data_IF_031758203792
#
_entry.id   IF_031758203792
#
_cell.length_a   1.000
_cell.length_b   1.000
_cell.length_c   1.000
_cell.angle_alpha   90.00
_cell.angle_beta   90.00
_cell.angle_gamma   90.00
#
_symmetry.space_group_name_H-M   'P 1'
#
loop_
_entity.id
_entity.type
_entity.pdbx_description
1 polymer ?
#
# COMPACT_ATOMS: atom_id res chain seq x y z
N UNK A 1 -22.18 -39.56 54.19
CA UNK A 1 -21.39 -37.84 53.92
C UNK A 1 -20.06 -38.10 53.29
N UNK A 2 -20.74 -37.30 51.93
CA UNK A 2 -20.01 -37.01 51.02
C UNK A 2 -19.67 -35.12 50.79
N UNK A 3 -18.21 -34.85 51.41
CA UNK A 3 -18.14 -33.22 51.22
C UNK A 3 -17.47 -33.10 49.68
N UNK A 4 -18.44 -32.35 49.21
CA UNK A 4 -17.98 -31.88 47.68
C UNK A 4 -17.05 -30.50 47.79
N UNK A 5 -15.75 -30.50 47.25
CA UNK A 5 -14.40 -30.01 47.47
C UNK A 5 -14.85 -29.19 45.82
N UNK A 6 -15.40 -28.10 46.26
CA UNK A 6 -15.46 -26.90 45.03
C UNK A 6 -14.55 -26.34 45.01
N UNK A 7 -13.73 -26.64 43.72
CA UNK A 7 -12.23 -25.87 43.16
C UNK A 7 -12.54 -24.66 41.90
N UNK A 8 -13.32 -24.17 42.52
CA UNK A 8 -13.34 -22.26 41.47
C UNK A 8 -12.25 -22.60 40.54
N UNK A 9 -11.91 -23.05 39.76
CA UNK A 9 -10.83 -22.47 38.57
C UNK A 9 -11.30 -20.92 37.71
N UNK A 10 -10.69 -20.47 38.29
CA UNK A 10 -10.96 -18.27 37.26
C UNK A 10 -9.85 -18.59 36.41
N UNK A 11 -10.62 -19.02 35.13
CA UNK A 11 -10.07 -18.63 33.90
C UNK A 11 -9.81 -17.11 33.61
N UNK A 12 -8.46 -16.43 33.94
CA UNK A 12 -8.48 -15.05 33.17
C UNK A 12 -8.37 -15.66 31.64
N UNK A 13 -9.50 -15.05 30.70
CA UNK A 13 -9.71 -15.05 29.34
C UNK A 13 -8.34 -13.88 28.50
N UNK A 14 -7.38 -14.17 28.11
CA UNK A 14 -6.69 -13.63 27.61
C UNK A 14 -7.00 -14.01 26.51
N UNK A 15 -7.29 -12.63 26.08
CA UNK A 15 -7.81 -12.34 24.45
C UNK A 15 -6.44 -11.94 23.84
N UNK A 16 -6.10 -12.89 22.87
CA UNK A 16 -4.72 -12.38 22.18
C UNK A 16 -5.45 -12.22 20.91
N UNK A 17 -5.49 -11.15 20.65
CA UNK A 17 -5.80 -10.15 18.72
C UNK A 17 -4.55 -10.35 18.31
N UNK A 18 -4.83 -11.83 17.28
CA UNK A 18 -3.99 -12.02 16.02
C UNK A 18 -4.97 -10.84 14.65
N UNK A 19 -3.85 -9.85 14.58
CA UNK A 19 -4.02 -8.89 13.75
C UNK A 19 -3.28 -9.62 12.62
N UNK A 20 -4.41 -10.31 12.32
CA UNK A 20 -3.84 -10.80 10.49
C UNK A 20 -3.46 -9.86 9.70
N UNK A 21 -2.43 -9.49 9.13
CA UNK A 21 -2.47 -8.34 7.85
C UNK A 21 -3.55 -8.69 7.47
N UNK A 22 -4.48 -7.79 6.49
CA UNK A 22 -5.37 -7.94 6.07
C UNK A 22 -4.71 -8.20 4.01
N UNK A 23 -4.64 -9.34 3.99
CA UNK A 23 -4.94 -9.51 2.45
C UNK A 23 -5.49 -9.00 1.66
N UNK A 24 -5.09 -8.02 0.59
CA UNK A 24 -5.88 -6.98 0.15
C UNK A 24 -6.80 -7.76 -1.09
N UNK A 25 -7.97 -7.52 -0.73
CA UNK A 25 -9.32 -7.46 -1.29
C UNK A 25 -9.43 -6.95 -2.00
N UNK A 26 -9.71 -7.78 -3.65
CA UNK A 26 -10.43 -6.80 -4.55
C UNK A 26 -11.63 -7.34 -5.21
N UNK A 27 -12.22 -6.40 -5.66
CA UNK A 27 -13.45 -6.96 -5.86
C UNK A 27 -13.73 -6.51 -7.99
N UNK A 28 -14.57 -6.77 -8.17
CA UNK A 28 -15.24 -6.17 -9.78
C UNK A 28 -14.84 -4.84 -9.70
N UNK A 29 -14.83 -3.69 -10.15
CA UNK A 29 -15.16 -2.85 -10.36
C UNK A 29 -15.94 -2.29 -12.07
N UNK A 30 -15.60 -1.16 -12.52
CA UNK A 30 -15.80 -0.31 -13.15
C UNK A 30 -15.19 -0.33 -14.49
N UNK A 31 -15.77 -0.69 -15.92
CA UNK A 31 -14.74 -0.22 -17.05
C UNK A 31 -13.28 -1.35 -17.15
N UNK A 32 -13.99 -2.55 -16.42
CA UNK A 32 -12.93 -3.65 -16.08
C UNK A 32 -11.68 -3.64 -15.58
N UNK A 33 -11.91 -2.54 -14.36
CA UNK A 33 -11.06 -2.31 -13.11
C UNK A 33 -11.12 -3.36 -12.24
N UNK A 34 -10.04 -3.84 -11.14
CA UNK A 34 -10.53 -4.67 -10.21
C UNK A 34 -10.55 -3.04 -8.99
N UNK A 35 -11.19 -3.22 -8.14
CA UNK A 35 -11.21 -2.21 -7.02
C UNK A 35 -10.79 -2.94 -5.65
N UNK A 36 -9.44 -2.45 -5.00
CA UNK A 36 -9.00 -2.53 -4.12
C UNK A 36 -10.08 -2.08 -2.36
N UNK A 37 -9.92 -2.46 -1.70
CA UNK A 37 -10.09 -2.10 -0.14
C UNK A 37 -9.35 -0.91 0.08
N UNK A 38 -10.15 0.12 0.72
CA UNK A 38 -8.87 1.20 1.03
C UNK A 38 -8.04 0.65 2.26
N UNK A 39 -8.05 0.26 2.70
CA UNK A 39 -7.30 -0.54 3.89
C UNK A 39 -6.04 -1.30 3.34
N UNK A 40 -6.06 -1.72 2.35
CA UNK A 40 -5.37 -2.50 1.67
C UNK A 40 -3.86 -2.00 1.06
N UNK A 41 -3.09 -2.49 2.39
CA UNK A 41 -1.51 -1.43 2.04
C UNK A 41 -1.24 -1.87 0.54
N UNK A 42 -0.49 -1.09 -0.12
CA UNK A 42 0.18 -1.20 -1.47
C UNK A 42 1.91 -0.65 -1.21
N UNK A 43 1.99 -0.64 -0.07
CA UNK A 43 3.37 -0.29 0.33
C UNK A 43 3.79 0.96 0.05
N UNK A 44 5.56 1.55 0.21
CA UNK A 44 6.01 2.82 0.39
C UNK A 44 6.76 2.92 -1.33
N UNK A 45 6.87 4.04 -1.66
CA UNK A 45 7.21 4.14 -2.73
C UNK A 45 9.03 3.97 -3.19
N UNK A 46 9.17 3.55 -3.82
CA UNK A 46 10.94 3.14 -4.45
C UNK A 46 11.28 4.85 -5.15
N UNK A 47 10.56 5.11 -5.99
CA UNK A 47 11.53 6.80 -6.92
C UNK A 47 12.46 6.60 -6.95
N UNK A 48 13.39 5.27 -7.76
CA UNK A 48 14.13 4.91 -8.13
C UNK A 48 15.61 4.61 -7.04
N UNK A 49 14.99 4.09 -5.84
CA UNK A 49 15.64 3.25 -5.00
C UNK A 49 15.76 1.92 -4.98
N UNK A 50 16.46 0.95 -4.45
CA UNK A 50 16.60 -0.04 -4.71
C UNK A 50 15.53 -0.81 -3.81
N UNK A 51 15.19 -1.95 -3.71
CA UNK A 51 14.61 -2.26 -2.97
C UNK A 51 15.40 -2.87 -1.86
N UNK A 52 14.16 -3.13 -0.80
CA UNK A 52 14.94 -3.65 0.89
C UNK A 52 14.87 -4.83 0.18
N UNK A 53 15.98 -5.40 1.50
CA UNK A 53 16.21 -7.11 1.16
C UNK A 53 14.49 -7.75 1.86
N UNK A 54 13.60 -7.41 2.79
CA UNK A 54 12.66 -7.94 2.92
C UNK A 54 11.57 -7.65 2.71
N UNK A 55 12.13 -6.75 1.36
CA UNK A 55 10.84 -6.77 0.57
C UNK A 55 9.74 -8.15 -0.27
N UNK A 56 8.35 -8.34 -0.91
CA UNK A 56 8.32 -9.49 -0.91
C UNK A 56 7.09 -9.10 -2.01
N UNK A 57 6.55 -7.97 -1.96
CA UNK A 57 5.69 -7.87 -3.08
C UNK A 57 6.37 -6.43 -3.63
N UNK A 58 5.94 -6.38 -4.53
CA UNK A 58 5.61 -5.07 -5.41
C UNK A 58 4.54 -4.25 -6.60
N UNK A 59 4.20 -3.14 -6.31
CA UNK A 59 3.24 -2.83 -6.94
C UNK A 59 4.24 -1.47 -7.78
N UNK A 60 3.01 -1.16 -9.59
CA UNK A 60 3.50 -0.13 -10.15
C UNK A 60 2.33 1.15 -10.03
N UNK A 61 2.41 1.78 -9.21
CA UNK A 61 1.52 2.62 -9.13
C UNK A 61 1.76 3.49 -10.77
N UNK A 62 0.66 3.50 -11.83
CA UNK A 62 0.37 4.13 -12.95
C UNK A 62 0.13 5.79 -13.11
N UNK A 63 -0.73 6.11 -12.22
CA UNK A 63 -1.10 7.15 -11.76
C UNK A 63 -1.79 7.66 -10.62
N UNK A 64 -2.48 9.23 -10.50
CA UNK A 64 -3.71 8.90 -9.52
C UNK A 64 -4.56 9.70 -10.40
N UNK A 65 -5.53 9.62 -10.34
CA UNK A 65 -6.66 10.14 -11.30
C UNK A 65 -8.04 10.42 -10.25
N UNK A 66 -9.03 11.22 -10.52
CA UNK A 66 -10.47 11.60 -10.12
C UNK A 66 -11.39 11.06 -10.61
N UNK A 67 -10.96 9.91 -11.80
CA UNK A 67 -12.38 9.32 -12.22
C UNK A 67 -11.54 8.07 -12.36
N UNK A 68 -12.54 6.79 -12.74
CA UNK A 68 -11.91 5.52 -13.31
C UNK A 68 -11.97 5.69 -15.01
N UNK A 69 -10.71 5.41 -15.20
CA UNK A 69 -10.54 5.93 -16.50
C UNK A 69 -11.19 4.17 -17.51
N UNK A 70 -11.30 5.14 -18.86
CA UNK A 70 -12.44 4.34 -19.28
C UNK A 70 -12.29 3.23 -19.98
N UNK A 71 -13.22 2.20 -20.59
CA UNK A 71 -12.64 0.74 -21.04
C UNK A 71 -11.79 0.45 -22.01
N UNK A 72 -11.70 1.55 -22.81
CA UNK A 72 -10.61 1.11 -23.99
C UNK A 72 -8.98 1.65 -23.37
N UNK A 73 -9.19 2.54 -22.24
CA UNK A 73 -7.98 2.34 -21.79
C UNK A 73 -7.70 1.01 -20.54
N UNK A 74 -8.17 0.85 -19.96
CA UNK A 74 -7.88 -0.32 -19.43
C UNK A 74 -8.00 -2.02 -20.23
N UNK A 75 -7.78 -1.54 -21.63
CA UNK A 75 -7.65 -2.70 -22.16
C UNK A 75 -6.42 -2.42 -22.97
N UNK A 76 -5.76 -1.08 -23.15
CA UNK A 76 -4.65 -0.88 -23.99
C UNK A 76 -3.96 -1.17 -22.99
N UNK A 77 -3.68 -1.11 -21.72
CA UNK A 77 -2.77 -1.19 -20.42
C UNK A 77 -2.80 -2.79 -20.46
N UNK A 78 -4.18 -3.77 -20.70
CA UNK A 78 -3.87 -4.93 -20.52
C UNK A 78 -3.15 -5.52 -21.41
N UNK A 79 -2.92 -5.18 -22.53
CA UNK A 79 -2.54 -5.69 -23.91
C UNK A 79 -0.70 -5.56 -23.79
N UNK A 80 -0.25 -3.68 -23.27
CA UNK A 80 0.81 -3.81 -22.92
C UNK A 80 1.65 -4.00 -21.92
N UNK A 81 1.28 -4.77 -20.83
CA UNK A 81 1.46 -4.98 -19.69
C UNK A 81 1.13 -6.88 -19.33
N UNK A 82 1.58 -7.58 -21.18
CA UNK A 82 1.02 -8.85 -20.67
C UNK A 82 -0.11 -9.64 -19.92
N UNK A 83 -1.32 -8.82 -19.83
CA UNK A 83 -2.46 -8.85 -19.39
C UNK A 83 -2.34 -9.34 -17.49
N UNK A 84 -1.09 -8.61 -17.33
CA UNK A 84 -0.98 -8.23 -15.44
C UNK A 84 -2.55 -7.55 -15.17
N UNK A 85 -2.97 -7.82 -13.95
CA UNK A 85 -3.88 -7.34 -13.40
C UNK A 85 -3.94 -6.11 -13.10
N UNK A 86 -4.94 -5.13 -13.40
CA UNK A 86 -4.88 -3.48 -13.39
C UNK A 86 -6.24 -3.15 -11.93
N UNK A 87 -5.64 -2.60 -11.24
CA UNK A 87 -6.69 -2.14 -9.56
C UNK A 87 -6.50 -0.86 -10.04
N UNK A 88 -7.44 -0.50 -8.79
CA UNK A 88 -7.85 1.19 -8.60
C UNK A 88 -7.90 1.10 -7.25
N UNK A 89 -7.68 1.55 -6.29
CA UNK A 89 -7.38 2.24 -4.89
C UNK A 89 -8.15 3.43 -4.85
N UNK A 90 -9.45 3.18 -4.03
CA UNK A 90 -9.48 5.13 -3.43
C UNK A 90 -9.15 5.42 -2.57
N UNK A 91 -9.11 6.47 -2.57
CA UNK A 91 -8.32 7.54 -1.81
C UNK A 91 -8.88 8.53 -1.31
N UNK A 92 -9.73 8.99 -0.74
CA UNK A 92 -10.56 10.26 -0.68
C UNK A 92 -11.27 10.78 -1.80
N UNK A 93 -10.98 11.34 -3.01
CA UNK A 93 -11.90 11.74 -4.23
C UNK A 93 -11.03 11.20 -5.18
N UNK A 94 -10.05 10.57 -4.98
CA UNK A 94 -8.91 10.17 -6.12
C UNK A 94 -8.70 8.46 -6.04
N UNK A 95 -8.42 8.36 -7.44
CA UNK A 95 -8.48 6.59 -7.60
C UNK A 95 -6.75 6.57 -7.92
N UNK A 96 -5.82 5.52 -6.94
CA UNK A 96 -4.68 5.21 -7.45
C UNK A 96 -4.85 3.71 -8.21
N UNK A 97 -4.00 4.06 -9.25
CA UNK A 97 -4.31 2.67 -10.33
C UNK A 97 -2.93 2.70 -9.83
N UNK A 98 -3.25 1.34 -9.93
CA UNK A 98 -2.24 -0.23 -9.63
C UNK A 98 -1.84 -1.20 -10.58
N UNK A 99 -0.64 -1.69 -10.99
CA UNK A 99 -0.53 -3.05 -11.53
C UNK A 99 0.21 -3.91 -11.11
N UNK A 100 0.35 -5.43 -10.47
CA UNK A 100 0.21 -6.20 -10.19
C UNK A 100 -0.54 -6.74 -8.86
N UNK A 101 -0.02 -7.07 -8.06
CA UNK A 101 0.98 -7.42 -7.51
C UNK A 101 2.59 -8.09 -8.07
N UNK A 102 3.59 -8.21 -7.96
CA UNK A 102 4.48 -8.75 -8.63
C UNK A 102 5.39 -9.44 -7.59
N UNK A 103 5.64 -10.25 -7.67
CA UNK A 103 6.98 -11.04 -7.14
C UNK A 103 8.27 -10.72 -6.57
N UNK A 104 8.59 -10.72 -8.13
CA UNK A 104 9.60 -10.44 -8.94
C UNK A 104 9.60 -8.79 -9.08
N UNK A 105 10.85 -8.24 -8.72
CA UNK A 105 10.94 -6.75 -8.76
C UNK A 105 11.59 -6.28 -10.16
N UNK A 106 12.01 -7.15 -11.01
CA UNK A 106 12.28 -7.52 -12.40
C UNK A 106 11.35 -7.09 -13.16
N UNK A 107 10.03 -7.86 -12.73
CA UNK A 107 8.51 -7.68 -13.97
C UNK A 107 8.20 -6.77 -13.37
N UNK A 108 8.37 -6.08 -11.83
CA UNK A 108 7.61 -4.37 -11.77
C UNK A 108 8.40 -3.27 -12.67
N UNK A 109 10.30 -3.65 -12.50
CA UNK A 109 10.60 -2.49 -13.17
C UNK A 109 10.06 -2.87 -15.26
N UNK A 110 9.74 -3.52 -15.75
CA UNK A 110 9.65 -3.91 -16.99
C UNK A 110 8.35 -3.61 -17.33
N UNK A 111 7.29 -3.32 -16.30
CA UNK A 111 6.06 -3.26 -16.37
C UNK A 111 5.85 -1.73 -16.00
N UNK A 112 6.75 -1.02 -15.40
CA UNK A 112 6.79 0.57 -15.04
C UNK A 112 7.59 1.01 -16.13
N UNK A 113 8.73 0.72 -16.91
CA UNK A 113 9.29 0.95 -18.17
C UNK A 113 8.41 1.24 -19.18
N UNK A 114 7.44 0.26 -19.48
CA UNK A 114 6.28 0.21 -20.42
C UNK A 114 5.19 1.15 -20.02
N UNK A 115 4.96 1.23 -19.24
CA UNK A 115 3.82 2.27 -18.48
C UNK A 115 4.45 3.93 -19.03
N UNK A 116 5.52 3.97 -18.58
CA UNK A 116 6.53 5.37 -19.12
C UNK A 116 6.44 5.41 -20.34
N UNK A 117 6.49 4.63 -21.16
CA UNK A 117 6.02 5.03 -22.75
C UNK A 117 5.09 4.76 -23.88
N UNK A 118 3.98 4.37 -22.78
CA UNK A 118 2.58 4.23 -23.56
C UNK A 118 1.88 5.01 -23.93
N UNK A 119 1.54 5.87 -22.46
CA UNK A 119 0.29 6.83 -22.52
C UNK A 119 1.24 8.34 -21.47
N UNK A 120 0.95 9.24 -21.85
CA UNK A 120 1.58 10.64 -20.82
C UNK A 120 0.99 10.69 -19.41
N UNK A 121 -0.17 9.75 -19.55
CA UNK A 121 -1.19 9.45 -18.06
C UNK A 121 0.16 9.01 -17.25
N UNK A 122 0.74 7.91 -17.82
CA UNK A 122 1.34 7.02 -16.56
C UNK A 122 3.20 6.99 -16.87
N UNK A 123 3.09 8.43 -17.37
CA UNK A 123 4.80 8.64 -17.64
C UNK A 123 5.65 9.24 -16.39
N UNK A 124 4.70 9.26 -15.15
CA UNK A 124 5.29 9.44 -13.88
C UNK A 124 5.17 8.24 -13.01
N UNK A 125 4.91 7.00 -13.86
CA UNK A 125 4.81 5.80 -12.68
C UNK A 125 5.90 5.11 -12.49
N UNK A 126 5.93 4.86 -11.08
CA UNK A 126 6.81 4.36 -10.13
C UNK A 126 6.17 2.90 -9.61
N UNK A 127 7.52 2.27 -8.98
CA UNK A 127 7.30 1.14 -8.37
C UNK A 127 7.42 1.43 -6.46
N UNK A 128 5.86 0.64 -6.20
CA UNK A 128 5.87 0.51 -4.50
C UNK A 128 6.34 -0.55 -4.35
N UNK A 129 6.95 -0.74 -2.92
CA UNK A 129 7.35 -2.61 -2.75
C UNK A 129 6.60 -2.50 -1.00
N UNK A 130 6.17 -3.66 -0.65
CA UNK A 130 5.77 -3.91 0.96
C UNK A 130 6.96 -4.73 1.22
N UNK A 131 6.96 -4.08 2.60
CA UNK A 131 8.11 -5.46 3.30
C UNK A 131 7.57 -6.29 4.17
N UNK A 132 8.10 -7.38 4.59
CA UNK A 132 7.72 -8.42 5.45
C UNK A 132 7.09 -7.51 7.07
N UNK A 133 6.47 -7.90 7.36
CA UNK A 133 5.73 -7.15 8.90
C UNK A 133 6.76 -7.57 9.78
N UNK A 134 8.07 -6.62 9.87
CA UNK A 134 8.72 -6.10 10.98
C UNK A 134 8.43 -4.65 11.43
N UNK A 135 7.11 -4.47 11.82
CA UNK A 135 6.61 -3.18 12.06
C UNK A 135 7.73 -2.04 10.95
N UNK A 136 6.37 -1.66 10.18
CA UNK A 136 6.94 0.02 9.71
C UNK A 136 6.71 0.99 10.56
N UNK A 137 7.47 0.85 11.66
CA UNK A 137 7.86 2.51 11.85
C UNK A 137 8.76 3.32 10.93
N UNK A 138 7.40 4.21 10.60
CA UNK A 138 7.48 5.36 9.58
C UNK A 138 8.35 6.59 10.90
N UNK A 139 9.55 6.89 10.89
CA UNK A 139 9.85 7.94 11.44
C UNK A 139 9.25 8.96 11.74
N UNK A 140 8.02 9.10 12.67
CA UNK A 140 6.91 10.19 12.70
C UNK A 140 8.44 11.90 12.76
N UNK A 141 8.46 12.81 12.00
CA UNK A 141 9.03 13.77 12.04
C UNK A 141 7.97 14.04 12.67
N UNK A 142 8.91 14.54 14.23
CA UNK A 142 8.33 15.47 14.75
C UNK A 142 8.40 16.87 14.56
N UNK A 143 7.56 17.19 15.83
CA UNK A 143 6.97 18.79 15.87
C UNK A 143 8.69 19.59 16.14
N UNK A 144 9.14 20.83 15.12
CA UNK A 144 9.72 21.67 14.83
C UNK A 144 9.60 22.57 16.23
N UNK A 145 9.85 22.43 17.38
CA UNK A 145 9.74 23.40 18.34
C UNK A 145 10.94 24.68 18.36
N UNK A 146 9.97 25.87 17.72
CA UNK A 146 11.14 26.84 17.41
C UNK A 146 10.84 27.87 18.50
N UNK A 147 11.65 27.76 19.85
CA UNK A 147 12.07 28.62 20.94
C UNK A 147 12.79 29.76 19.95
N UNK A 148 11.86 30.65 20.02
CA UNK A 148 12.58 32.33 20.03
C UNK A 148 13.16 32.72 21.28
N UNK A 149 14.44 33.30 21.15
CA UNK A 149 15.67 33.70 22.24
C UNK A 149 15.08 35.49 22.00
N UNK A 150 13.96 36.23 22.75
CA UNK A 150 14.31 37.08 22.88
C UNK A 150 15.09 37.52 23.98
N UNK A 151 15.12 39.40 22.61
CA UNK A 151 16.51 39.74 23.39
C UNK A 151 16.67 39.97 24.83
N UNK A 152 17.59 39.81 25.52
CA UNK A 152 17.79 41.27 25.93
C UNK A 152 19.76 41.71 26.26
N UNK A 153 19.54 42.54 25.79
CA UNK A 153 20.66 43.19 26.08
C UNK A 153 20.77 44.58 27.34
N UNK A 154 21.12 44.51 28.63
CA UNK A 154 21.57 44.44 29.29
C UNK A 154 22.43 46.33 29.44
N UNK A 155 21.44 47.34 29.01
CA UNK A 155 22.32 48.63 29.24
C UNK A 155 22.34 49.46 30.61
#
# INVERSE_FOLDING_TARGET
>A
MFRVIFLTIALLGFSFSVNASPSCQASEGESGWLMLSSDCDVGEGLWGRTPSKDAEQFWVQCSMTDRVPPPWFAQLLRISLDNSPLFLRKESELYRCLVGPFDDFRLAMDSRDRLRQLHPWSETSFIRQLRTEQESAEPEKGPATNEGTLLSQTR
#
